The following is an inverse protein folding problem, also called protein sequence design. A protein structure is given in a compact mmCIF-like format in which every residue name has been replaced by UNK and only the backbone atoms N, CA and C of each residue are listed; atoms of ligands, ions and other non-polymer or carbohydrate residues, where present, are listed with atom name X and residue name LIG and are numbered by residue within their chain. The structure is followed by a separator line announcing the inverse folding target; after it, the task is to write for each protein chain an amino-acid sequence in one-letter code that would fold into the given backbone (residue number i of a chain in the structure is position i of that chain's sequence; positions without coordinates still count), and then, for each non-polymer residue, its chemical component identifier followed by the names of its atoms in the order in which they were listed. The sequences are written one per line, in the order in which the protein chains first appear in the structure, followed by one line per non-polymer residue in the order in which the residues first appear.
data_IF_851691928968
#
_entry.id   IF_851691928968
#
_cell.length_a   1.000
_cell.length_b   1.000
_cell.length_c   1.000
_cell.angle_alpha   90.00
_cell.angle_beta   90.00
_cell.angle_gamma   90.00
#
_symmetry.space_group_name_H-M   'P 1'
#
loop_
_entity.id
_entity.type
_entity.pdbx_description
1 polymer ?
#
# COMPACT_ATOMS: atom_id res chain seq x y z
N UNK A 1 6.40 -36.04 2.12
CA UNK A 1 5.29 -34.57 2.24
C UNK A 1 5.16 -34.34 1.19
N UNK A 2 4.92 -35.04 0.52
CA UNK A 2 4.92 -33.76 -1.73
C UNK A 2 3.60 -34.43 -2.43
N UNK A 3 2.34 -34.63 -1.49
CA UNK A 3 1.22 -35.25 -2.07
C UNK A 3 -0.18 -33.69 -1.65
N UNK A 4 0.26 -32.18 -1.41
CA UNK A 4 -0.53 -31.58 -0.84
C UNK A 4 -0.74 -30.74 -2.03
N UNK A 5 0.44 -29.78 -2.50
CA UNK A 5 0.25 -28.73 -3.73
C UNK A 5 -0.17 -28.93 -4.91
N UNK A 6 -0.03 -30.53 -5.59
CA UNK A 6 -0.99 -30.90 -6.67
C UNK A 6 -2.12 -30.73 -6.71
N UNK A 7 -2.92 -31.26 -5.87
CA UNK A 7 -4.54 -31.04 -5.65
C UNK A 7 -4.63 -29.36 -5.45
N UNK A 8 -4.41 -28.35 -5.53
CA UNK A 8 -5.27 -27.12 -5.62
C UNK A 8 -5.08 -26.58 -7.05
N UNK A 9 -3.71 -27.17 -7.76
CA UNK A 9 -3.79 -26.61 -9.00
C UNK A 9 -5.10 -27.30 -10.05
N UNK A 10 -5.55 -28.28 -9.64
CA UNK A 10 -6.81 -28.71 -9.97
C UNK A 10 -8.33 -28.66 -10.07
N UNK A 11 -8.42 -27.87 -9.49
CA UNK A 11 -9.88 -26.60 -8.86
C UNK A 11 -9.85 -25.46 -10.11
N UNK A 12 -8.46 -25.11 -10.63
CA UNK A 12 -8.57 -24.04 -11.89
C UNK A 12 -9.08 -24.04 -13.36
N UNK A 13 -9.71 -25.77 -13.36
CA UNK A 13 -10.04 -26.26 -14.59
C UNK A 13 -11.69 -26.50 -14.84
N UNK A 14 -12.25 -26.05 -13.24
CA UNK A 14 -13.88 -26.38 -13.28
C UNK A 14 -14.60 -25.12 -13.76
N UNK A 15 -15.88 -24.94 -14.37
CA UNK A 15 -16.08 -23.94 -14.25
C UNK A 15 -16.72 -23.30 -13.05
N UNK A 16 -17.37 -24.36 -12.18
CA UNK A 16 -17.63 -24.07 -10.87
C UNK A 16 -16.84 -23.11 -10.18
N UNK A 17 -15.39 -23.45 -10.12
CA UNK A 17 -14.24 -22.67 -9.32
C UNK A 17 -14.46 -21.41 -10.45
N UNK A 18 -14.25 -21.04 -11.38
CA UNK A 18 -14.08 -19.63 -12.16
C UNK A 18 -15.38 -19.30 -11.60
N UNK A 19 -16.70 -19.42 -11.77
CA UNK A 19 -17.91 -19.05 -11.37
C UNK A 19 -18.12 -18.33 -10.10
N UNK A 20 -17.33 -19.41 -9.14
CA UNK A 20 -17.59 -18.95 -7.36
C UNK A 20 -16.24 -17.89 -7.75
N UNK A 21 -14.80 -17.63 -7.97
CA UNK A 21 -14.20 -16.21 -8.15
C UNK A 21 -14.71 -15.62 -9.07
N UNK A 22 -15.70 -15.27 -10.11
CA UNK A 22 -16.26 -13.68 -10.32
C UNK A 22 -17.37 -13.58 -9.08
N UNK A 23 -17.83 -14.98 -9.03
CA UNK A 23 -19.29 -13.72 -7.91
C UNK A 23 -18.39 -13.16 -6.62
N UNK A 24 -17.23 -13.79 -6.10
CA UNK A 24 -16.07 -13.18 -5.26
C UNK A 24 -15.85 -11.92 -5.17
N UNK A 25 -15.32 -11.99 -6.31
CA UNK A 25 -14.65 -10.50 -6.95
C UNK A 25 -15.74 -9.49 -6.75
N UNK A 26 -17.13 -9.99 -7.75
CA UNK A 26 -18.18 -8.93 -7.81
C UNK A 26 -18.53 -8.15 -6.61
N UNK A 27 -18.78 -9.06 -5.32
CA UNK A 27 -18.98 -9.28 -4.21
C UNK A 27 -17.66 -8.11 -3.23
N UNK A 28 -16.59 -8.68 -3.45
CA UNK A 28 -15.34 -7.81 -3.13
C UNK A 28 -15.26 -6.34 -3.71
N UNK A 29 -15.72 -5.95 -4.93
CA UNK A 29 -15.61 -4.93 -5.53
C UNK A 29 -17.04 -4.07 -5.05
N UNK A 30 -18.46 -4.85 -4.91
CA UNK A 30 -19.40 -4.12 -4.04
C UNK A 30 -18.97 -3.56 -2.62
N UNK A 31 -18.25 -4.37 -2.17
CA UNK A 31 -17.95 -4.02 -0.49
C UNK A 31 -16.92 -2.61 -0.50
N UNK A 32 -16.33 -2.82 -1.42
CA UNK A 32 -15.12 -1.77 -1.27
C UNK A 32 -16.05 -0.35 -1.67
N UNK A 33 -16.30 -0.54 -2.81
CA UNK A 33 -17.08 0.85 -3.25
C UNK A 33 -17.83 1.04 -1.98
N UNK A 34 -19.08 0.04 -1.31
CA UNK A 34 -19.90 0.66 -0.26
C UNK A 34 -18.91 1.38 0.73
N UNK A 35 -18.07 0.46 0.88
CA UNK A 35 -16.64 1.32 1.72
C UNK A 35 -16.44 2.89 1.52
N UNK A 36 -15.61 3.07 0.27
CA UNK A 36 -15.28 4.01 0.06
C UNK A 36 -16.60 5.37 0.20
N UNK A 37 -17.79 4.72 -0.93
CA UNK A 37 -19.17 5.70 -0.12
C UNK A 37 -19.95 6.04 1.19
N UNK A 38 -19.18 4.88 1.94
CA UNK A 38 -19.32 5.38 3.89
C UNK A 38 -18.15 6.41 3.72
N UNK A 39 -17.03 6.03 3.43
CA UNK A 39 -15.78 7.18 3.68
C UNK A 39 -16.42 8.81 3.71
N UNK A 40 -16.67 8.73 2.15
CA UNK A 40 -16.87 10.20 2.02
C UNK A 40 -18.51 10.92 2.76
N UNK A 41 -19.21 9.90 3.39
CA UNK A 41 -20.20 10.60 3.88
C UNK A 41 -19.67 10.96 5.28
N UNK A 42 -18.76 10.03 5.72
CA UNK A 42 -17.88 9.93 7.19
C UNK A 42 -17.18 11.91 7.17
N UNK A 43 -16.23 12.44 5.99
CA UNK A 43 -16.06 13.54 5.72
C UNK A 43 -17.29 14.29 6.08
N UNK A 44 -18.43 14.27 5.38
CA UNK A 44 -19.02 15.46 5.65
C UNK A 44 -19.60 15.27 7.48
N UNK A 45 -19.73 14.22 7.90
CA UNK A 45 -20.80 14.01 8.80
C UNK A 45 -19.06 14.80 10.17
N UNK A 46 -17.88 14.47 9.73
CA UNK A 46 -16.78 15.75 10.84
C UNK A 46 -16.88 16.66 10.73
N UNK A 47 -17.38 17.43 9.63
CA UNK A 47 -18.06 19.05 10.07
C UNK A 47 -19.33 18.96 11.28
N UNK A 48 -19.99 18.33 11.74
CA UNK A 48 -20.92 17.99 12.82
C UNK A 48 -19.79 18.37 14.01
N UNK A 49 -18.75 17.47 14.16
CA UNK A 49 -18.44 16.92 15.33
C UNK A 49 -17.94 18.28 16.29
N UNK A 50 -18.41 18.47 17.58
CA UNK A 50 -17.39 19.20 17.96
C UNK A 50 -15.63 19.75 17.87
N UNK A 51 -15.34 21.00 18.37
CA UNK A 51 -13.86 21.33 17.27
C UNK A 51 -12.82 20.63 18.43
N UNK A 52 -13.22 20.19 19.66
CA UNK A 52 -12.03 19.55 20.27
C UNK A 52 -11.66 18.02 20.05
N UNK A 53 -12.55 17.28 19.59
CA UNK A 53 -12.61 15.99 18.73
C UNK A 53 -12.31 16.13 17.38
N UNK A 54 -12.39 16.78 16.83
CA UNK A 54 -12.22 17.32 15.07
C UNK A 54 -11.56 16.65 14.76
N UNK A 55 -9.99 17.06 15.18
CA UNK A 55 -9.07 16.62 14.78
C UNK A 55 -8.54 14.93 14.81
N UNK A 56 -8.98 14.21 15.90
CA UNK A 56 -8.98 13.19 15.69
C UNK A 56 -9.85 12.52 15.21
N UNK A 57 -11.38 12.72 15.06
CA UNK A 57 -12.02 12.49 14.45
C UNK A 57 -11.26 12.13 12.58
N UNK A 58 -10.77 13.70 12.45
CA UNK A 58 -10.42 13.39 11.08
C UNK A 58 -9.17 12.78 10.57
N UNK A 59 -8.15 12.86 11.91
CA UNK A 59 -6.96 11.91 11.75
C UNK A 59 -7.51 10.22 11.19
N UNK A 60 -8.37 9.94 11.75
CA UNK A 60 -9.15 8.75 11.35
C UNK A 60 -9.96 8.44 10.08
N UNK A 61 -10.39 9.58 10.07
CA UNK A 61 -11.21 9.65 8.99
C UNK A 61 -10.45 9.57 7.30
N UNK A 62 -9.17 10.27 7.76
CA UNK A 62 -7.68 10.43 6.69
C UNK A 62 -7.22 9.09 6.40
N UNK A 63 -7.43 8.29 6.94
CA UNK A 63 -6.49 6.32 7.83
C UNK A 63 -7.52 5.87 7.06
N UNK A 64 -8.67 5.77 7.36
CA UNK A 64 -9.41 4.97 6.45
C UNK A 64 -9.99 5.22 5.26
N UNK A 65 -9.50 6.56 4.71
CA UNK A 65 -9.59 6.88 3.43
C UNK A 65 -8.68 6.29 2.76
N UNK A 66 -7.38 6.43 3.24
CA UNK A 66 -6.06 5.63 2.94
C UNK A 66 -6.25 4.51 2.79
N UNK A 67 -6.66 3.17 3.81
CA UNK A 67 -6.73 2.32 3.98
C UNK A 67 -7.75 1.82 2.22
N UNK A 68 -8.58 2.58 2.11
CA UNK A 68 -10.17 2.18 1.07
C UNK A 68 -9.12 1.96 -0.22
N UNK A 69 -8.12 2.85 -0.02
CA UNK A 69 -7.84 3.59 -1.94
C UNK A 69 -7.19 2.67 -1.99
N UNK A 70 -6.18 1.63 -1.05
CA UNK A 70 -5.26 1.11 -1.35
C UNK A 70 -5.87 -0.32 -1.11
N UNK A 71 -6.91 -0.79 -0.75
CA UNK A 71 -7.99 -2.21 -0.99
C UNK A 71 -8.36 -1.80 -2.46
N UNK A 72 -8.86 -0.49 -2.97
CA UNK A 72 -9.35 -0.58 -4.37
C UNK A 72 -8.37 -0.89 -5.35
N UNK A 73 -7.04 -0.56 -4.98
CA UNK A 73 -5.78 -0.28 -6.09
C UNK A 73 -5.31 -1.89 -5.60
N UNK A 74 -5.32 -3.06 -4.59
CA UNK A 74 -5.36 -3.99 -4.81
C UNK A 74 -6.63 -4.87 -5.08
N UNK A 75 -8.01 -4.59 -5.63
CA UNK A 75 -8.50 -5.37 -6.05
C UNK A 75 -8.34 -5.43 -7.39
N UNK A 76 -8.04 -3.51 -8.11
CA UNK A 76 -7.88 -3.54 -9.37
C UNK A 76 -6.82 -4.24 -10.22
N UNK A 77 -5.96 -4.55 -9.37
CA UNK A 77 -4.45 -5.03 -9.40
C UNK A 77 -4.53 -6.69 -9.89
N UNK A 78 -5.81 -7.32 -8.54
CA UNK A 78 -6.33 -8.82 -9.10
C UNK A 78 -6.98 -8.99 -10.14
N UNK A 79 -7.87 -7.89 -10.40
CA UNK A 79 -8.49 -8.08 -11.22
C UNK A 79 -7.51 -8.25 -12.90
N UNK A 80 -6.57 -7.37 -12.81
CA UNK A 80 -5.93 -6.78 -13.84
C UNK A 80 -4.88 -8.36 -14.69
N UNK A 81 -5.02 -8.89 -13.22
CA UNK A 81 -3.60 -10.54 -13.39
C UNK A 81 -5.16 -11.59 -13.96
N UNK A 82 -6.09 -11.43 -13.39
CA UNK A 82 -7.16 -12.08 -13.99
C UNK A 82 -7.20 -12.41 -15.64
N UNK A 83 -7.73 -10.89 -15.71
CA UNK A 83 -7.48 -10.44 -17.38
C UNK A 83 -6.16 -11.19 -18.04
N UNK A 84 -5.38 -10.67 -17.61
CA UNK A 84 -3.87 -11.25 -18.25
C UNK A 84 -4.03 -12.63 -18.65
N UNK A 85 -4.48 -13.40 -17.50
CA UNK A 85 -4.33 -14.67 -17.55
C UNK A 85 -5.33 -15.60 -18.69
N UNK A 86 -6.45 -15.22 -18.88
CA UNK A 86 -7.80 -15.09 -19.36
C UNK A 86 -7.12 -14.82 -20.96
N UNK A 87 -6.86 -13.60 -21.25
CA UNK A 87 -5.70 -13.49 -22.38
C UNK A 87 -4.75 -14.14 -23.26
N UNK A 88 -3.79 -14.82 -22.22
CA UNK A 88 -2.54 -15.38 -21.93
C UNK A 88 -3.36 -16.75 -22.61
N UNK A 89 -4.27 -17.75 -21.81
CA UNK A 89 -4.89 -18.46 -22.36
C UNK A 89 -5.43 -18.74 -23.17
N UNK A 90 -6.21 -17.89 -24.11
CA UNK A 90 -7.14 -17.68 -25.39
C UNK A 90 -5.87 -17.57 -26.40
N UNK A 91 -4.79 -16.78 -25.90
CA UNK A 91 -3.57 -16.40 -27.06
C UNK A 91 -2.97 -17.64 -27.26
N UNK A 92 -2.86 -18.48 -26.69
CA UNK A 92 -2.18 -20.04 -26.05
C UNK A 92 -2.79 -21.02 -26.72
N UNK A 93 -4.32 -20.99 -27.06
CA UNK A 93 -5.40 -21.84 -28.06
C UNK A 93 -5.33 -21.24 -29.15
N UNK A 94 -5.39 -20.12 -29.68
CA UNK A 94 -5.27 -19.45 -30.97
C UNK A 94 -3.77 -19.93 -31.84
N UNK A 95 -2.62 -19.90 -31.09
CA UNK A 95 -1.34 -20.91 -31.28
C UNK A 95 -1.71 -22.11 -31.68
N UNK A 96 -2.01 -23.03 -30.63
CA UNK A 96 -2.34 -24.52 -31.04
C UNK A 96 -3.61 -25.01 -31.83
N UNK A 97 -4.50 -23.90 -31.78
CA UNK A 97 -5.61 -24.54 -32.95
C UNK A 97 -5.31 -24.10 -34.27
N UNK A 98 -4.24 -23.71 -34.68
CA UNK A 98 -3.60 -23.98 -36.19
C UNK A 98 -3.45 -25.51 -36.50
N UNK A 99 -4.33 -26.11 -36.39
CA UNK A 99 -3.96 -27.58 -37.65
C UNK A 99 -3.20 -27.52 -38.70
N UNK A 100 -1.33 -27.78 -38.41
CA UNK A 100 -0.14 -28.01 -39.11
C UNK A 100 -1.23 -28.52 -40.42
N UNK A 101 -1.96 -28.46 -41.05
CA UNK A 101 -2.12 -29.14 -42.90
C UNK A 101 -0.74 -29.38 -43.40
N UNK A 102 -0.30 -30.72 -43.13
CA UNK A 102 1.18 -30.87 -44.06
C UNK A 102 1.01 -30.81 -45.45
N UNK A 103 1.02 -29.45 -46.34
CA UNK A 103 0.81 -29.48 -47.51
C UNK A 103 2.42 -29.37 -48.18
N UNK A 104 2.48 -30.46 -48.92
CA UNK A 104 3.83 -31.34 -49.56
C UNK A 104 4.03 -30.31 -50.77
N UNK A 105 3.72 -29.44 -51.40
CA UNK A 105 3.76 -28.61 -52.48
C UNK A 105 4.53 -26.82 -52.15
N UNK A 106 4.57 -26.60 -50.64
CA UNK A 106 4.99 -25.09 -50.19
C UNK A 106 6.32 -25.31 -49.52
N UNK A 107 7.46 -25.79 -49.96
CA UNK A 107 8.59 -26.11 -50.08
C UNK A 107 8.98 -25.03 -50.83
N UNK A 108 8.51 -23.84 -51.29
CA UNK A 108 9.24 -22.30 -51.92
C UNK A 108 9.43 -21.27 -50.55
N UNK A 109 10.24 -21.70 -50.12
CA UNK A 109 11.33 -20.56 -49.05
C UNK A 109 11.45 -19.81 -50.17
N UNK A 110 10.81 -19.03 -50.99
CA UNK A 110 11.99 -17.43 -50.53
C UNK A 110 11.12 -16.04 -51.41
N UNK A 111 9.86 -15.93 -51.60
CA UNK A 111 8.83 -14.84 -51.34
C UNK A 111 8.22 -14.56 -50.33
N UNK A 112 7.94 -14.93 -49.16
CA UNK A 112 7.21 -14.36 -48.09
C UNK A 112 8.08 -13.54 -47.36
N UNK A 113 8.99 -13.99 -47.07
CA UNK A 113 10.32 -12.96 -45.69
C UNK A 113 9.89 -11.53 -46.13
N UNK A 114 9.68 -10.75 -46.96
CA UNK A 114 9.93 -9.36 -46.95
C UNK A 114 8.39 -8.73 -46.62
N UNK A 115 6.97 -9.80 -46.88
CA UNK A 115 6.05 -9.21 -46.47
C UNK A 115 6.03 -9.51 -44.85
N UNK A 116 6.28 -10.90 -44.39
CA UNK A 116 6.33 -11.34 -43.24
C UNK A 116 7.37 -10.37 -42.19
N UNK A 117 8.36 -9.53 -42.84
CA UNK A 117 9.44 -8.78 -42.26
C UNK A 117 8.87 -7.45 -41.90
N UNK A 118 7.85 -7.08 -43.20
CA UNK A 118 7.27 -5.80 -42.88
C UNK A 118 5.92 -5.92 -41.91
N UNK A 119 5.52 -7.29 -41.77
CA UNK A 119 4.50 -7.31 -40.84
C UNK A 119 5.58 -7.45 -39.30
N UNK A 120 6.56 -7.98 -39.12
CA UNK A 120 7.12 -8.26 -38.04
C UNK A 120 7.82 -7.12 -37.59
N UNK A 121 8.16 -5.92 -38.49
CA UNK A 121 8.59 -4.80 -38.30
C UNK A 121 7.27 -3.87 -37.61
N UNK A 122 6.34 -4.07 -37.97
CA UNK A 122 5.18 -3.62 -37.67
C UNK A 122 4.78 -3.70 -36.07
N UNK A 123 4.90 -5.34 -35.91
CA UNK A 123 4.57 -5.59 -34.43
C UNK A 123 5.83 -5.60 -33.75
N UNK A 124 7.00 -5.14 -34.02
CA UNK A 124 8.27 -4.90 -33.30
C UNK A 124 8.01 -3.07 -33.02
N UNK A 125 7.80 -2.34 -33.82
CA UNK A 125 7.42 -0.74 -33.62
C UNK A 125 5.97 -0.74 -32.60
N UNK A 126 4.99 -1.48 -32.63
CA UNK A 126 3.92 -1.56 -31.54
C UNK A 126 4.36 -2.23 -30.40
N UNK A 127 5.37 -3.44 -30.31
CA UNK A 127 5.83 -3.84 -28.77
C UNK A 127 6.91 -2.76 -28.40
N UNK A 128 7.64 -2.27 -29.39
CA UNK A 128 8.67 -0.66 -29.04
C UNK A 128 7.81 0.14 -28.59
N UNK A 129 7.10 0.78 -28.58
CA UNK A 129 6.10 1.85 -28.38
C UNK A 129 5.27 1.56 -27.02
N UNK A 130 4.63 0.00 -26.93
CA UNK A 130 4.57 -0.01 -25.46
C UNK A 130 5.21 -0.22 -24.26
N UNK A 131 6.37 -0.61 -24.90
CA UNK A 131 7.90 -0.40 -24.17
C UNK A 131 8.45 0.70 -23.66
N UNK A 132 8.03 1.69 -24.44
CA UNK A 132 8.23 3.12 -24.06
C UNK A 132 7.32 4.06 -22.99
N UNK A 133 6.00 3.51 -23.69
CA UNK A 133 4.90 4.57 -22.64
C UNK A 133 5.05 3.57 -21.44
N UNK A 134 5.42 2.00 -21.01
CA UNK A 134 5.47 1.50 -19.59
C UNK A 134 6.83 2.20 -19.12
N UNK A 135 7.93 2.25 -20.00
CA UNK A 135 9.25 2.82 -18.99
C UNK A 135 8.87 4.52 -19.17
N UNK A 136 8.06 5.39 -19.79
CA UNK A 136 7.77 6.46 -19.33
C UNK A 136 6.59 7.04 -18.12
N UNK A 137 5.99 5.93 -18.37
CA UNK A 137 5.17 5.72 -16.50
C UNK A 137 5.58 5.90 -15.56
N UNK A 138 6.71 4.36 -15.46
CA UNK A 138 7.53 3.84 -14.63
C UNK A 138 8.60 5.16 -14.06
N UNK A 139 9.32 6.13 -14.53
CA UNK A 139 9.74 7.19 -14.70
C UNK A 139 9.16 8.51 -14.24
N UNK A 140 7.87 8.30 -14.72
CA UNK A 140 7.02 9.71 -13.66
C UNK A 140 6.83 8.95 -12.44
N UNK A 141 6.44 7.76 -12.26
CA UNK A 141 5.79 7.51 -10.91
C UNK A 141 7.22 7.66 -9.98
N UNK A 142 8.84 7.57 -10.57
CA UNK A 142 9.92 7.57 -9.23
C UNK A 142 9.95 8.75 -9.23
N UNK A 143 9.31 9.77 -10.59
CA UNK A 143 9.73 11.08 -9.89
C UNK A 143 8.63 11.83 -8.95
N UNK A 144 6.98 10.95 -9.30
CA UNK A 144 5.86 11.42 -7.82
C UNK A 144 6.66 10.55 -6.85
N UNK A 145 6.95 9.65 -6.86
CA UNK A 145 7.36 8.98 -5.23
C UNK A 145 8.61 10.47 -4.58
N UNK A 146 9.65 10.46 -5.71
CA UNK A 146 11.04 11.33 -5.25
C UNK A 146 9.97 12.86 -4.39
N UNK A 147 8.88 13.29 -5.10
CA UNK A 147 8.57 14.55 -4.91
C UNK A 147 7.48 14.41 -3.26
N UNK A 148 6.69 13.21 -3.86
CA UNK A 148 6.20 12.89 -2.03
C UNK A 148 7.67 12.57 -1.12
N UNK A 149 8.27 12.16 -1.23
CA UNK A 149 9.42 11.85 -0.33
C UNK A 149 9.89 13.44 0.18
N UNK A 150 10.63 14.09 -0.75
CA UNK A 150 10.57 15.77 -0.60
C UNK A 150 9.42 16.33 0.47
N UNK A 151 8.67 16.15 0.56
CA UNK A 151 7.29 16.72 0.78
C UNK A 151 7.13 15.96 1.93
N UNK A 152 7.33 14.62 2.53
CA UNK A 152 7.65 14.47 3.90
C UNK A 152 8.58 14.22 4.40
N UNK A 153 10.57 14.78 3.70
CA UNK A 153 11.31 14.80 4.66
C UNK A 153 10.66 17.03 4.94
N UNK A 154 10.58 17.60 4.42
CA UNK A 154 9.80 18.71 4.40
C UNK A 154 8.74 18.87 5.65
N UNK A 155 7.94 18.23 5.79
CA UNK A 155 6.81 18.26 6.85
C UNK A 155 7.50 17.59 8.15
N UNK A 156 8.92 16.45 7.99
CA UNK A 156 9.89 16.38 9.12
C UNK A 156 10.32 17.85 9.66
N UNK A 157 11.05 18.26 9.32
CA UNK A 157 11.86 19.29 8.98
C UNK A 157 10.76 20.34 9.84
N UNK A 158 9.96 20.74 9.21
CA UNK A 158 8.90 21.76 9.89
C UNK A 158 8.56 21.15 11.40
N UNK A 159 8.48 19.81 11.45
CA UNK A 159 8.00 19.35 12.56
C UNK A 159 8.94 19.22 13.72
N UNK A 160 10.19 18.69 13.52
CA UNK A 160 11.41 19.24 14.23
C UNK A 160 11.99 20.69 14.70
N UNK A 161 12.08 21.70 13.65
CA UNK A 161 11.60 22.98 14.66
C UNK A 161 10.59 23.17 15.18
N UNK A 162 9.21 22.57 15.03
CA UNK A 162 8.11 23.18 15.83
C UNK A 162 8.53 22.31 17.34
N UNK A 163 9.20 21.02 17.33
CA UNK A 163 10.00 20.65 18.65
C UNK A 163 10.68 21.07 19.25
N UNK A 164 11.56 21.41 18.57
CA UNK A 164 12.95 22.46 18.82
C UNK A 164 12.49 24.06 19.37
N UNK A 165 11.23 24.05 18.92
CA UNK A 165 10.52 25.61 19.28
C UNK A 165 9.26 25.49 20.59
N UNK A 166 9.15 24.13 20.71
CA UNK A 166 8.18 23.78 22.04
C UNK A 166 8.39 23.97 22.93
N UNK A 167 8.26 25.05 23.40
CA UNK A 167 8.48 25.42 24.94
C UNK A 167 8.06 24.75 26.18
N UNK A 168 6.18 24.25 25.44
CA UNK A 168 5.52 23.82 26.55
C UNK A 168 5.31 22.28 26.73
N UNK A 169 6.20 21.23 25.61
CA UNK A 169 6.40 20.25 26.02
C UNK A 169 8.04 19.85 26.42
N UNK A 170 8.52 20.73 26.23
CA UNK A 170 10.33 20.21 27.23
C UNK A 170 10.20 20.88 28.49
N UNK A 171 8.93 21.96 28.94
CA UNK A 171 9.15 22.12 30.21
C UNK A 171 8.35 21.32 30.84
N UNK A 172 7.04 20.46 30.67
CA UNK A 172 6.35 19.25 30.89
C UNK A 172 7.34 18.23 31.18
N UNK A 173 8.70 17.82 30.50
CA UNK A 173 9.56 16.91 30.95
C UNK A 173 10.00 17.39 32.28
N UNK A 174 10.61 18.33 32.03
CA UNK A 174 11.48 18.58 32.96
C UNK A 174 10.64 18.64 34.33
N UNK A 175 9.78 19.18 34.27
CA UNK A 175 8.80 19.54 35.77
C UNK A 175 9.09 18.12 36.45
N UNK A 176 8.53 17.14 35.70
CA UNK A 176 8.62 15.81 36.15
C UNK A 176 9.49 15.53 37.33
N UNK A 177 11.04 15.29 35.69
CA UNK A 177 12.46 15.04 36.84
C UNK A 177 13.02 16.27 38.03
N UNK A 178 12.53 17.36 38.35
CA UNK A 178 12.49 18.03 38.85
C UNK A 178 11.96 17.53 40.70
N UNK A 179 10.52 17.25 40.33
CA UNK A 179 9.69 17.28 41.08
C UNK A 179 10.25 15.36 41.89
N UNK A 180 11.04 14.78 40.98
CA UNK A 180 11.85 13.62 41.85
C UNK A 180 12.83 14.00 42.25
N UNK A 181 13.18 14.95 42.24
CA UNK A 181 14.63 15.33 43.07
C UNK A 181 14.23 16.03 44.44
N UNK A 182 13.15 16.82 43.94
CA UNK A 182 12.82 17.53 45.59
C UNK A 182 12.28 16.56 46.28
N UNK A 183 11.23 15.39 45.99
CA UNK A 183 11.26 14.07 46.55
C UNK A 183 12.39 13.47 47.62
N UNK A 184 13.40 13.16 46.95
CA UNK A 184 15.16 12.66 46.83
C UNK A 184 15.56 13.83 48.35
N UNK A 185 15.29 14.66 47.95
CA UNK A 185 16.52 15.48 49.09
C UNK A 185 15.29 15.91 49.74
N UNK A 186 13.87 15.86 50.21
CA UNK A 186 13.47 16.02 51.22
C UNK A 186 13.62 14.77 51.89
N UNK A 187 13.54 13.71 51.35
CA UNK A 187 13.56 11.99 52.06
C UNK A 187 14.96 12.26 53.29
N UNK A 188 16.24 12.99 52.30
CA UNK A 188 17.58 13.01 52.97
C UNK A 188 17.60 13.77 54.20
N UNK A 189 16.98 14.97 54.30
CA UNK A 189 17.13 15.91 54.76
C UNK A 189 16.16 15.48 56.25
N UNK A 190 14.90 15.19 55.93
CA UNK A 190 13.92 14.41 57.24
C UNK A 190 15.01 13.13 57.94
N UNK A 191 15.99 12.49 56.94
CA UNK A 191 16.20 10.93 57.83
C UNK A 191 17.48 11.59 58.44
N UNK A 192 18.33 12.70 58.31
CA UNK A 192 19.07 13.44 59.31
C UNK A 192 19.10 13.96 60.04
N UNK A 193 17.66 14.76 60.12
CA UNK A 193 16.40 15.42 61.29
C UNK A 193 16.51 14.61 62.24
N UNK A 194 16.19 13.30 62.22
CA UNK A 194 15.61 12.06 63.19
C UNK A 194 16.75 11.43 63.54
N UNK A 195 18.20 11.60 62.97
CA UNK A 195 19.60 10.82 63.71
C UNK A 195 19.46 12.42 64.94
N UNK A 196 19.58 12.95 64.54
CA UNK A 196 20.30 14.70 64.89
C UNK A 196 19.31 14.39 66.34
N UNK A 197 18.22 14.74 66.22
CA UNK A 197 17.48 14.67 67.61
C UNK A 197 17.73 13.70 68.29
N UNK A 198 17.46 12.13 67.94
CA UNK A 198 17.99 10.90 68.65
C UNK A 198 19.18 11.40 69.85
N UNK A 199 20.03 11.91 68.94
CA UNK A 199 21.24 12.10 69.18
C UNK A 199 21.28 13.15 70.48
N UNK A 200 20.94 14.19 70.47
CA UNK A 200 20.62 15.60 71.53
C UNK A 200 19.17 14.86 72.62
N UNK A 201 18.59 14.31 72.31
CA UNK A 201 17.98 13.87 73.38
C UNK A 201 18.31 12.77 74.60
N UNK A 202 19.15 11.57 73.73
CA UNK A 202 20.00 11.03 74.28
C UNK A 202 20.97 11.05 74.96
N UNK A 203 22.06 12.05 74.43
CA UNK A 203 22.74 13.05 75.28
C UNK A 203 22.13 14.17 76.53
#
# INVERSE_FOLDING_TARGET
MGLQLHNLEICESTPLCAFIEYTMLCYAAQSVNTVCGNCEKLDILLFKVPPTQRQNAKMNCDQLKYDSRHLQAALMSWQQKRIRKQVEASEREQLLGRQFTANPDLTTINIDYALQQQNSLYNVHQGVDEMLQTGSGTLESLRNQRSTLKGAHRRIVDMANTLGLSTHTMRLIERRVLEDKYILISGMVITLFVIVLVIVYFT
#
